data_IF_041146987561
#
_entry.id   IF_041146987561
#
_cell.length_a   1.000
_cell.length_b   1.000
_cell.length_c   1.000
_cell.angle_alpha   90.00
_cell.angle_beta   90.00
_cell.angle_gamma   90.00
#
_symmetry.space_group_name_H-M   'P 1'
#
loop_
_entity.id
_entity.type
_entity.pdbx_description
1 polymer ?
#
# COMPACT_ATOMS: atom_id res chain seq x y z
N UNK A 1 16.51 -20.57 6.43
CA UNK A 1 17.08 -19.22 6.23
C UNK A 1 16.39 -19.23 4.64
N UNK A 2 15.16 -18.21 4.37
CA UNK A 2 14.76 -18.39 2.40
C UNK A 2 16.39 -17.40 1.97
N UNK A 3 16.46 -18.66 0.91
CA UNK A 3 17.76 -18.23 0.51
C UNK A 3 17.91 -16.80 -0.47
N UNK A 4 16.90 -15.71 -0.10
CA UNK A 4 16.98 -14.41 -1.16
C UNK A 4 16.35 -13.60 0.31
N UNK A 5 16.20 -14.04 1.92
CA UNK A 5 16.51 -13.00 2.96
C UNK A 5 17.96 -12.67 3.39
N UNK A 6 18.41 -12.02 2.86
CA UNK A 6 19.78 -11.54 2.79
C UNK A 6 20.32 -10.34 3.69
N UNK A 7 19.49 -9.41 3.35
CA UNK A 7 19.53 -8.38 3.88
C UNK A 7 18.03 -7.65 4.13
N UNK A 8 17.83 -6.31 5.11
CA UNK A 8 16.58 -5.36 5.05
C UNK A 8 16.20 -5.11 3.58
N UNK A 9 16.57 -4.85 2.52
CA UNK A 9 16.17 -4.55 1.62
C UNK A 9 14.82 -5.72 0.89
N UNK A 10 15.48 -7.07 0.75
CA UNK A 10 14.94 -8.43 0.71
C UNK A 10 14.21 -8.61 1.72
N UNK A 11 14.36 -8.59 2.93
CA UNK A 11 13.13 -8.57 3.94
C UNK A 11 11.93 -7.82 3.48
N UNK A 12 12.08 -6.61 2.87
CA UNK A 12 11.01 -5.56 2.82
C UNK A 12 10.21 -5.99 1.33
N UNK A 13 10.99 -6.41 0.60
CA UNK A 13 10.68 -6.98 -0.91
C UNK A 13 9.52 -8.07 -0.60
N UNK A 14 10.05 -8.84 0.95
CA UNK A 14 8.96 -10.45 0.79
C UNK A 14 7.85 -9.56 1.58
N UNK A 15 7.81 -8.92 2.64
CA UNK A 15 6.73 -8.14 3.15
C UNK A 15 6.12 -7.85 1.86
N UNK A 16 6.19 -7.06 1.60
CA UNK A 16 5.19 -5.96 0.11
C UNK A 16 5.29 -6.94 -0.81
N UNK A 17 5.80 -8.13 -1.05
CA UNK A 17 5.07 -9.67 -2.11
C UNK A 17 4.12 -10.24 -1.07
N UNK A 18 4.31 -10.90 -0.31
CA UNK A 18 2.86 -11.19 0.34
C UNK A 18 1.86 -10.34 0.97
N UNK A 19 1.94 -9.02 1.09
CA UNK A 19 1.13 -8.08 1.80
C UNK A 19 0.26 -7.99 0.73
N UNK A 20 1.24 -7.09 -0.26
CA UNK A 20 0.19 -6.67 -2.00
C UNK A 20 -0.57 -7.98 -2.69
N UNK A 21 0.12 -8.74 -2.54
CA UNK A 21 -0.73 -10.04 -2.92
C UNK A 21 -2.09 -10.64 -1.87
N UNK A 22 -1.98 -10.50 -0.82
CA UNK A 22 -3.02 -11.08 -0.29
C UNK A 22 -4.31 -9.98 -0.18
N UNK A 23 -3.55 -8.24 -0.03
CA UNK A 23 -4.40 -6.91 0.30
C UNK A 23 -5.30 -6.72 -1.68
N UNK A 24 -4.12 -7.13 -2.78
CA UNK A 24 -4.59 -6.89 -4.37
C UNK A 24 -5.61 -8.13 -4.27
N UNK A 25 -5.51 -9.19 -4.28
CA UNK A 25 -6.60 -10.55 -4.06
C UNK A 25 -7.69 -10.20 -3.69
N UNK A 26 -7.67 -9.47 -2.11
CA UNK A 26 -9.06 -8.91 -1.23
C UNK A 26 -10.02 -7.87 -2.14
N UNK A 27 -9.27 -7.30 -2.96
CA UNK A 27 -9.99 -5.90 -3.62
C UNK A 27 -10.38 -6.55 -4.99
N UNK A 28 -10.05 -7.59 -5.86
CA UNK A 28 -10.69 -7.60 -6.63
C UNK A 28 -11.42 -9.11 -6.35
N UNK A 29 -11.55 -9.45 -5.70
CA UNK A 29 -12.32 -10.59 -5.21
C UNK A 29 -13.26 -10.44 -3.83
N UNK A 30 -13.33 -9.27 -3.18
CA UNK A 30 -13.86 -9.00 -2.19
C UNK A 30 -14.13 -7.28 -2.64
N UNK A 31 -14.17 -6.61 -3.51
CA UNK A 31 -14.42 -5.54 -3.67
C UNK A 31 -15.51 -4.40 -2.44
N UNK A 32 -16.95 -5.51 -1.94
CA UNK A 32 -17.55 -5.08 -1.16
C UNK A 32 -17.17 -4.73 0.20
N UNK A 33 -16.27 -5.53 0.66
CA UNK A 33 -16.09 -5.74 1.87
C UNK A 33 -14.77 -3.91 2.22
N UNK A 34 -14.42 -3.93 1.36
CA UNK A 34 -13.50 -2.86 0.89
C UNK A 34 -14.46 -0.98 0.99
N UNK A 35 -15.54 -1.57 0.61
CA UNK A 35 -16.66 -0.41 0.26
C UNK A 35 -17.08 -0.26 1.48
N UNK A 36 -17.08 -0.90 2.24
CA UNK A 36 -18.09 -1.36 3.53
C UNK A 36 -16.84 -0.69 4.63
N UNK A 37 -15.97 -0.89 4.46
CA UNK A 37 -14.78 -0.80 4.90
C UNK A 37 -13.97 1.38 5.23
N UNK A 38 -13.95 1.48 3.64
CA UNK A 38 -14.19 2.73 3.79
C UNK A 38 -14.91 4.08 3.88
N UNK A 39 -16.12 3.01 3.83
CA UNK A 39 -17.52 4.09 3.94
C UNK A 39 -17.85 4.45 5.73
N UNK A 40 -17.38 3.47 6.12
CA UNK A 40 -17.75 3.11 7.90
C UNK A 40 -16.51 4.29 8.21
N UNK A 41 -15.33 4.38 7.89
CA UNK A 41 -14.46 5.16 8.25
C UNK A 41 -14.67 6.16 7.64
N UNK A 42 -15.36 6.92 6.48
CA UNK A 42 -15.75 8.15 6.28
C UNK A 42 -16.64 8.64 7.38
N UNK A 43 -17.67 7.58 7.62
CA UNK A 43 -18.68 8.06 8.80
C UNK A 43 -18.08 8.49 10.09
N UNK A 44 -17.11 8.43 10.40
CA UNK A 44 -16.11 8.57 11.32
C UNK A 44 -15.24 10.22 11.35
N UNK A 45 -15.20 10.35 10.16
CA UNK A 45 -15.06 11.77 9.98
C UNK A 45 -13.22 11.95 10.00
N UNK A 46 -12.45 12.86 10.88
CA UNK A 46 -10.94 13.18 10.94
C UNK A 46 -11.20 11.82 11.75
N UNK A 47 -11.46 11.57 12.89
CA UNK A 47 -11.46 9.86 13.71
C UNK A 47 -11.11 8.65 12.62
N UNK A 48 -11.72 8.39 11.56
CA UNK A 48 -11.80 7.67 10.13
C UNK A 48 -10.30 7.90 9.55
N UNK A 49 -9.78 9.29 9.69
CA UNK A 49 -8.76 9.81 8.79
C UNK A 49 -7.72 9.27 9.56
N UNK A 50 -7.72 9.63 10.98
CA UNK A 50 -6.32 8.80 11.52
C UNK A 50 -6.32 7.54 11.79
N UNK A 51 -6.93 6.99 11.73
CA UNK A 51 -7.34 5.46 11.96
C UNK A 51 -6.40 5.03 10.43
N UNK A 52 -7.32 4.98 9.17
CA UNK A 52 -6.91 4.92 7.93
C UNK A 52 -5.49 4.52 7.68
N UNK A 53 -5.22 5.86 8.35
CA UNK A 53 -3.56 6.45 8.25
C UNK A 53 -2.56 5.58 8.79
N UNK A 54 -3.39 5.84 10.08
CA UNK A 54 -2.35 4.54 11.09
C UNK A 54 -2.19 2.84 10.73
N UNK A 55 -3.19 2.26 10.52
CA UNK A 55 -3.57 0.99 10.06
C UNK A 55 -3.20 0.59 9.24
N UNK A 56 -3.00 1.60 8.01
CA UNK A 56 -3.58 1.01 6.31
C UNK A 56 -1.85 1.45 5.88
N UNK A 57 -1.83 2.94 5.70
CA UNK A 57 -0.52 3.35 5.08
C UNK A 57 0.60 4.10 5.90
N UNK A 58 0.43 4.15 7.31
CA UNK A 58 1.93 4.40 7.79
C UNK A 58 2.89 3.75 7.88
N UNK A 59 2.97 2.49 8.18
CA UNK A 59 3.46 1.08 8.60
C UNK A 59 4.11 1.01 7.64
N UNK A 60 3.60 0.62 6.49
CA UNK A 60 4.13 0.34 5.36
C UNK A 60 5.31 0.99 4.52
N UNK A 61 4.62 2.70 4.90
CA UNK A 61 5.44 3.89 4.15
C UNK A 61 6.79 3.10 5.31
N UNK A 62 6.52 3.61 6.06
CA UNK A 62 8.20 3.40 6.90
C UNK A 62 8.66 2.76 6.65
N UNK A 63 8.20 1.31 6.71
CA UNK A 63 9.27 -0.32 6.50
C UNK A 63 10.14 0.37 5.43
N UNK A 64 9.52 0.68 3.88
CA UNK A 64 10.09 0.58 2.92
C UNK A 64 10.88 2.02 2.97
N UNK A 65 10.79 3.00 3.29
CA UNK A 65 11.04 4.57 3.20
C UNK A 65 12.59 3.92 3.91
N UNK A 66 12.11 3.74 5.11
CA UNK A 66 13.66 3.36 6.22
C UNK A 66 14.43 1.99 5.94
N UNK A 67 14.13 0.77 5.13
CA UNK A 67 14.71 -0.42 5.20
C UNK A 67 15.13 -0.47 3.50
N UNK A 68 14.44 0.08 2.64
CA UNK A 68 14.52 -0.41 1.13
C UNK A 68 14.96 1.13 -0.13
N UNK A 69 16.18 1.13 -0.40
CA UNK A 69 16.23 2.31 -0.90
C UNK A 69 17.30 2.17 -1.93
N UNK A 70 16.45 0.84 -2.93
CA UNK A 70 17.27 0.52 -4.39
C UNK A 70 16.47 1.04 -5.24
N UNK A 71 17.26 1.63 -6.08
CA UNK A 71 16.67 2.61 -7.28
C UNK A 71 16.65 2.04 -8.45
N UNK A 72 17.15 0.59 -8.39
CA UNK A 72 17.47 -0.17 -10.01
C UNK A 72 16.62 -1.25 -10.02
N UNK A 73 16.50 -1.56 -11.27
CA UNK A 73 15.85 -2.74 -11.83
C UNK A 73 14.12 -2.89 -11.14
N UNK A 74 13.63 -4.15 -11.14
CA UNK A 74 12.22 -4.42 -10.50
C UNK A 74 12.29 -3.69 -9.31
N UNK A 75 12.91 -3.61 -8.36
CA UNK A 75 13.05 -3.01 -7.11
C UNK A 75 12.50 -1.55 -6.77
N UNK A 76 12.84 -0.79 -8.02
CA UNK A 76 12.19 0.79 -7.76
C UNK A 76 11.22 1.46 -7.72
N UNK A 77 10.07 0.29 -8.20
CA UNK A 77 8.63 -0.08 -8.09
C UNK A 77 8.44 -0.06 -6.44
N UNK A 78 8.82 -0.85 -5.66
CA UNK A 78 8.59 -0.33 -4.61
C UNK A 78 9.22 0.41 -4.07
N UNK A 79 10.39 0.85 -3.93
CA UNK A 79 10.30 2.26 -3.52
C UNK A 79 10.10 3.69 -3.48
N UNK A 80 10.06 3.30 -5.29
CA UNK A 80 8.92 4.39 -5.27
C UNK A 80 7.07 4.59 -4.56
N UNK A 81 7.02 3.50 -4.57
CA UNK A 81 5.75 3.08 -3.59
C UNK A 81 5.84 3.59 -2.19
N UNK A 82 6.57 3.46 -1.45
CA UNK A 82 7.34 3.49 -0.27
C UNK A 82 7.17 5.38 0.05
N UNK A 83 7.99 6.04 -0.89
CA UNK A 83 7.42 7.25 -0.85
C UNK A 83 6.57 7.79 -1.68
N UNK A 84 6.06 7.54 -2.04
CA UNK A 84 4.50 8.11 -2.17
C UNK A 84 3.68 7.58 -1.45
N UNK A 85 3.80 6.52 -0.84
CA UNK A 85 2.96 6.18 0.34
C UNK A 85 3.02 7.22 1.55
N UNK A 86 4.35 7.07 1.78
CA UNK A 86 4.89 8.44 2.84
C UNK A 86 4.02 9.81 2.73
N UNK A 87 4.60 10.33 1.72
CA UNK A 87 3.79 11.42 0.93
C UNK A 87 2.35 11.87 1.13
N UNK A 88 1.14 10.49 0.89
CA UNK A 88 0.36 10.37 0.92
C UNK A 88 -0.48 10.55 2.36
N UNK A 89 0.59 9.85 3.22
CA UNK A 89 0.29 10.13 4.79
C UNK A 89 0.59 11.25 4.95
N UNK A 90 1.54 12.27 4.72
CA UNK A 90 1.90 13.35 5.30
C UNK A 90 0.79 14.49 4.61
N UNK A 91 0.66 14.29 3.16
CA UNK A 91 -0.08 15.18 2.83
C UNK A 91 -1.67 14.92 3.85
N UNK A 92 -2.06 13.54 4.38
CA UNK A 92 -3.04 13.22 4.76
C UNK A 92 -3.31 14.27 6.12
N UNK A 93 -2.05 13.52 7.09
CA UNK A 93 -2.02 14.32 8.61
C UNK A 93 -1.83 15.94 8.54
N UNK A 94 -0.93 16.14 7.75
CA UNK A 94 -1.13 17.66 7.47
C UNK A 94 -1.93 18.82 6.74
N UNK A 95 -2.51 18.44 6.01
CA UNK A 95 -3.80 18.48 4.93
C UNK A 95 -4.62 17.75 5.07
N UNK A 96 -5.70 17.65 6.52
CA UNK A 96 -6.79 16.82 6.52
C UNK A 96 -8.00 17.05 5.71
N UNK A 97 -8.41 18.37 5.32
CA UNK A 97 -9.10 18.34 4.18
C UNK A 97 -8.80 17.62 2.69
N UNK A 98 -7.79 17.34 2.37
CA UNK A 98 -7.58 17.07 1.09
C UNK A 98 -7.06 15.01 1.60
N UNK A 99 -6.92 14.95 2.87
CA UNK A 99 -6.81 13.66 3.07
C UNK A 99 -8.14 12.95 3.65
N UNK A 100 -9.46 13.68 3.37
CA UNK A 100 -10.71 13.68 3.91
C UNK A 100 -11.46 13.32 2.44
N UNK A 101 -10.88 14.27 1.46
CA UNK A 101 -11.30 13.76 -0.06
C UNK A 101 -11.24 13.27 -0.34
N UNK A 102 -9.97 12.17 -0.57
CA UNK A 102 -9.74 10.92 -1.07
C UNK A 102 -10.45 9.60 -0.84
N UNK A 103 -11.55 10.43 0.55
CA UNK A 103 -11.92 8.74 1.11
C UNK A 103 -13.58 9.13 0.85
N UNK A 104 -13.54 10.25 -0.41
CA UNK A 104 -15.30 10.54 -1.10
C UNK A 104 -15.66 9.28 -2.31
N UNK A 105 -14.84 8.44 -1.97
CA UNK A 105 -15.00 7.41 -3.08
C UNK A 105 -16.92 7.29 -2.74
N UNK A 106 -17.47 7.41 -4.12
CA UNK A 106 -18.71 6.82 -4.58
C UNK A 106 -19.67 5.38 -3.53
N UNK A 107 -19.30 5.52 -2.14
CA UNK A 107 -20.72 4.73 -1.62
C UNK A 107 -21.23 3.20 -2.73
N UNK A 108 -20.97 3.80 -3.56
CA UNK A 108 -22.17 2.93 -4.79
C UNK A 108 -21.32 2.15 -5.96
N UNK A 109 -20.29 2.01 -5.42
CA UNK A 109 -19.05 1.65 -6.96
C UNK A 109 -18.09 0.61 -6.28
N UNK A 110 -18.29 -0.72 -5.42
CA UNK A 110 -17.63 -1.64 -5.10
C UNK A 110 -16.40 -2.09 -5.95
N UNK A 111 -16.82 -1.66 -7.65
CA UNK A 111 -15.78 -1.80 -8.46
C UNK A 111 -14.90 -1.41 -8.76
N UNK A 112 -14.60 -0.02 -7.82
CA UNK A 112 -13.83 0.91 -7.80
C UNK A 112 -12.49 0.69 -7.07
N UNK A 113 -12.62 -0.56 -5.82
CA UNK A 113 -11.75 -1.12 -5.54
C UNK A 113 -10.46 -2.24 -6.25
N UNK A 114 -11.56 -2.46 -7.54
CA UNK A 114 -10.72 -3.47 -8.28
C UNK A 114 -9.13 -2.97 -8.62
N UNK A 115 -9.12 -1.72 -9.93
CA UNK A 115 -7.96 -0.91 -10.38
C UNK A 115 -7.15 -1.34 -9.02
N UNK A 116 -7.70 -0.77 -7.68
CA UNK A 116 -6.56 -0.80 -6.55
C UNK A 116 -5.68 -2.04 -6.32
N UNK A 117 -6.70 -3.00 -6.49
CA UNK A 117 -6.16 -4.42 -6.13
C UNK A 117 -5.22 -5.03 -7.74
N UNK A 118 -5.89 -4.68 -8.76
CA UNK A 118 -4.59 -4.68 -10.34
C UNK A 118 -3.36 -4.45 -9.86
N UNK A 119 -3.17 -2.88 -9.21
CA UNK A 119 -2.03 -2.06 -9.00
C UNK A 119 -1.16 -2.77 -7.58
N UNK A 120 -1.82 -3.32 -6.76
CA UNK A 120 -1.31 -4.04 -5.50
C UNK A 120 -0.25 -5.54 -6.23
N UNK A 121 -1.44 -5.73 -6.85
CA UNK A 121 -0.69 -7.40 -7.54
C UNK A 121 0.29 -6.94 -8.37
N UNK A 122 0.55 -5.56 -9.15
CA UNK A 122 1.66 -5.59 -9.96
C UNK A 122 3.06 -4.89 -9.00
N UNK A 123 2.68 -4.48 -7.94
CA UNK A 123 3.58 -4.10 -6.96
C UNK A 123 4.34 -5.06 -6.64
N UNK A 124 3.01 -6.24 -5.82
CA UNK A 124 3.46 -7.52 -5.54
C UNK A 124 4.39 -8.13 -6.31
N UNK A 125 4.19 -8.52 -7.78
CA UNK A 125 5.00 -9.15 -8.90
C UNK A 125 6.43 -8.08 -8.94
N UNK A 126 6.23 -6.88 -9.09
CA UNK A 126 8.00 -6.46 -9.39
C UNK A 126 8.51 -6.57 -7.59
N UNK A 127 8.36 -6.94 -6.51
CA UNK A 127 8.87 -7.00 -5.01
C UNK A 127 9.11 -8.56 -5.52
N UNK A 128 8.22 -9.54 -5.88
CA UNK A 128 8.82 -10.72 -6.00
C UNK A 128 9.65 -10.93 -7.25
N UNK A 129 9.86 -9.96 -8.29
CA UNK A 129 10.75 -10.19 -8.98
C UNK A 129 12.39 -9.41 -8.87
N UNK A 130 12.24 -8.57 -7.74
CA UNK A 130 13.22 -7.97 -7.48
C UNK A 130 14.16 -8.92 -6.80
N UNK A 131 13.67 -10.33 -5.73
CA UNK A 131 14.02 -11.04 -5.06
C UNK A 131 15.28 -11.66 -5.53
N UNK A 132 14.52 -12.21 -6.96
CA UNK A 132 15.76 -12.85 -8.06
C UNK A 132 16.56 -11.87 -8.67
N UNK A 133 16.44 -10.80 -8.86
CA UNK A 133 17.25 -9.73 -9.57
C UNK A 133 18.32 -9.97 -9.28
N UNK A 134 19.43 -9.96 -10.07
CA UNK A 134 20.93 -10.01 -10.06
C UNK A 134 21.18 -8.18 -9.43
N UNK A 135 22.13 -8.16 -8.61
CA UNK A 135 22.26 -6.94 -8.13
C UNK A 135 23.35 -6.59 -8.61
#
# INVERSE_FOLDING_TARGET
MWPFLTDPPSFVQLVVLISSLIIGLSHILQPALWADYFANLRERGRAGLVTKIMQVELWPALLIVSLHQVWAGPAIVVTIYGWLLLLKVTVGLLLPNLGMASMAIPERAPRSFIPAGVLMLAIGAAAGAALFWPA
#
